data_IF_003188890143
#
_entry.id   IF_003188890143
#
_cell.length_a   1.000
_cell.length_b   1.000
_cell.length_c   1.000
_cell.angle_alpha   90.00
_cell.angle_beta   90.00
_cell.angle_gamma   90.00
#
_symmetry.space_group_name_H-M   'P 1'
#
loop_
_entity.id
_entity.type
_entity.pdbx_description
1 polymer ?
#
# COMPACT_ATOMS: atom_id res chain seq x y z
N UNK A 1 -9.69 -4.07 -9.95
CA UNK A 1 -10.51 -4.83 -8.82
C UNK A 1 -10.65 -4.30 -7.96
N UNK A 2 -11.63 -5.36 -7.24
CA UNK A 2 -12.45 -5.05 -5.91
C UNK A 2 -12.21 -6.54 -4.64
N UNK A 3 -11.77 -6.57 -3.59
CA UNK A 3 -12.25 -7.34 -3.00
C UNK A 3 -13.22 -6.95 -1.56
N UNK A 4 -14.38 -7.89 -1.51
CA UNK A 4 -15.83 -7.63 -0.51
C UNK A 4 -15.48 -8.87 0.41
N UNK A 5 -15.71 -7.87 1.50
CA UNK A 5 -15.87 -8.90 3.37
C UNK A 5 -17.59 -8.58 3.27
N UNK A 6 -18.08 -9.74 4.05
CA UNK A 6 -18.91 -9.35 4.78
C UNK A 6 -18.87 -9.30 6.37
N UNK A 7 -19.44 -8.40 6.74
CA UNK A 7 -19.46 -7.95 8.43
C UNK A 7 -19.56 -8.95 9.43
N UNK A 8 -20.73 -9.95 8.89
CA UNK A 8 -21.04 -10.97 9.34
C UNK A 8 -19.65 -12.18 9.45
N UNK A 9 -18.78 -12.30 8.30
CA UNK A 9 -18.06 -13.27 8.20
C UNK A 9 -16.57 -12.95 7.77
N UNK A 10 -16.00 -11.78 8.84
CA UNK A 10 -14.78 -11.50 7.74
C UNK A 10 -13.91 -12.56 7.67
N UNK A 11 -13.53 -13.40 8.34
CA UNK A 11 -12.78 -14.19 7.33
C UNK A 11 -13.09 -14.54 6.04
N UNK A 12 -13.99 -14.83 5.70
CA UNK A 12 -14.35 -14.75 3.96
C UNK A 12 -14.35 -13.99 2.98
N UNK A 13 -13.19 -13.61 2.39
CA UNK A 13 -12.74 -12.63 1.35
C UNK A 13 -13.18 -13.38 0.21
N UNK A 14 -14.16 -12.71 -0.72
CA UNK A 14 -14.52 -12.86 -2.14
C UNK A 14 -14.51 -11.72 -2.97
N UNK A 15 -13.93 -11.93 -4.43
CA UNK A 15 -13.37 -10.83 -5.72
C UNK A 15 -14.76 -10.50 -6.69
N UNK A 16 -14.90 -9.10 -6.38
CA UNK A 16 -15.95 -8.67 -7.26
C UNK A 16 -14.89 -7.60 -8.27
N UNK A 17 -15.66 -6.89 -9.29
CA UNK A 17 -15.24 -6.04 -10.50
C UNK A 17 -16.50 -5.31 -10.49
N UNK A 18 -15.70 -3.63 -10.55
CA UNK A 18 -16.63 -2.37 -10.66
C UNK A 18 -17.78 -2.93 -12.10
N UNK A 19 -19.06 -2.74 -11.58
CA UNK A 19 -19.86 -2.88 -13.02
C UNK A 19 -20.08 -1.42 -13.65
N UNK A 20 -20.30 -0.52 -12.88
CA UNK A 20 -20.55 0.48 -13.25
C UNK A 20 -20.46 1.64 -12.24
N UNK A 21 -20.29 3.11 -12.49
CA UNK A 21 -20.23 4.12 -11.33
C UNK A 21 -21.67 4.68 -11.26
N UNK A 22 -22.32 5.82 -11.18
CA UNK A 22 -23.16 6.13 -10.70
C UNK A 22 -22.79 8.10 -11.79
N UNK A 23 -23.40 8.36 -12.84
CA UNK A 23 -22.69 9.91 -13.20
C UNK A 23 -22.60 10.33 -12.10
N UNK A 24 -23.67 10.49 -11.38
CA UNK A 24 -24.09 11.76 -10.23
C UNK A 24 -23.38 11.39 -8.88
N UNK A 25 -22.88 12.73 -8.00
CA UNK A 25 -23.09 12.39 -6.68
C UNK A 25 -24.41 12.67 -5.94
N UNK A 26 -24.79 11.61 -5.33
CA UNK A 26 -25.89 11.96 -4.05
C UNK A 26 -25.70 13.67 -2.85
N UNK A 27 -26.03 14.18 -3.16
CA UNK A 27 -25.88 15.63 -2.33
C UNK A 27 -26.30 15.57 -1.13
N UNK A 28 -27.36 14.73 -0.87
CA UNK A 28 -27.62 14.91 0.63
C UNK A 28 -26.80 13.55 1.28
N UNK A 29 -26.49 12.55 0.94
CA UNK A 29 -25.57 11.74 1.71
C UNK A 29 -24.06 11.46 1.18
N UNK A 30 -23.72 12.86 0.28
CA UNK A 30 -22.35 13.34 0.01
C UNK A 30 -21.33 11.55 -0.47
N UNK A 31 -22.11 11.04 -1.05
CA UNK A 31 -22.19 9.25 -1.77
C UNK A 31 -22.32 9.26 -3.00
N UNK A 32 -21.53 8.60 -3.83
CA UNK A 32 -21.86 7.94 -4.89
C UNK A 32 -21.77 6.51 -5.27
N UNK A 33 -22.74 6.18 -6.16
CA UNK A 33 -23.44 4.45 -5.84
C UNK A 33 -22.61 3.54 -7.10
N UNK A 34 -21.79 2.98 -6.58
CA UNK A 34 -20.83 2.18 -7.56
C UNK A 34 -21.22 0.39 -7.53
N UNK A 35 -21.55 -0.56 -8.54
CA UNK A 35 -22.45 -1.27 -8.74
C UNK A 35 -21.17 -2.14 -8.88
N UNK A 36 -20.92 -3.24 -7.97
CA UNK A 36 -20.37 -4.27 -8.08
C UNK A 36 -20.62 -5.38 -8.73
N UNK A 37 -20.26 -6.74 -9.41
CA UNK A 37 -20.34 -8.04 -10.13
C UNK A 37 -19.44 -8.98 -9.14
N UNK A 38 -19.96 -10.07 -8.88
CA UNK A 38 -18.92 -10.96 -7.96
C UNK A 38 -18.67 -11.59 -9.20
N UNK A 39 -17.07 -12.07 -8.89
CA UNK A 39 -16.23 -12.55 -9.66
C UNK A 39 -15.69 -14.28 -9.01
N UNK A 40 -16.46 -15.03 -9.55
CA UNK A 40 -16.35 -16.75 -9.02
C UNK A 40 -17.64 -17.16 -8.18
N UNK A 41 -17.69 -18.16 -7.89
CA UNK A 41 -18.75 -18.53 -6.87
C UNK A 41 -19.00 -17.66 -5.98
N UNK A 42 -20.60 -17.64 -5.84
CA UNK A 42 -21.11 -16.43 -4.54
C UNK A 42 -21.22 -17.33 -3.93
N UNK A 43 -21.03 -16.96 -2.36
CA UNK A 43 -20.70 -17.66 -1.28
C UNK A 43 -22.33 -18.16 -1.20
N UNK A 44 -22.72 -19.28 0.00
CA UNK A 44 -23.86 -19.72 -0.27
C UNK A 44 -24.37 -18.96 1.12
N UNK A 45 -23.57 -18.31 2.27
CA UNK A 45 -24.37 -17.47 3.12
C UNK A 45 -24.58 -16.14 2.65
N UNK A 46 -24.13 -15.53 1.73
CA UNK A 46 -24.38 -14.42 1.14
C UNK A 46 -26.10 -13.79 0.92
N UNK A 47 -26.50 -13.51 1.49
CA UNK A 47 -28.06 -12.88 0.87
C UNK A 47 -28.42 -11.64 0.83
N UNK A 48 -29.72 -11.57 0.20
CA UNK A 48 -30.10 -10.05 -0.04
C UNK A 48 -29.60 -8.83 1.01
N UNK A 49 -29.84 -7.74 0.73
CA UNK A 49 -29.58 -6.82 1.52
C UNK A 49 -28.83 -6.96 2.99
N UNK A 50 -27.52 -7.58 3.00
CA UNK A 50 -26.68 -7.67 3.37
C UNK A 50 -25.72 -6.48 3.45
N UNK A 51 -25.11 -6.13 4.52
CA UNK A 51 -23.94 -5.22 4.40
C UNK A 51 -22.65 -5.52 4.29
N UNK A 52 -22.54 -5.10 3.20
CA UNK A 52 -20.86 -5.51 2.98
C UNK A 52 -20.03 -4.52 2.59
N UNK A 53 -18.36 -4.82 3.18
CA UNK A 53 -17.30 -3.77 3.11
C UNK A 53 -16.89 -3.99 1.83
N UNK A 54 -16.32 -3.55 1.00
CA UNK A 54 -15.65 -3.24 -0.42
C UNK A 54 -14.51 -2.51 -0.09
N UNK A 55 -13.30 -3.52 -0.49
CA UNK A 55 -11.81 -2.75 -0.69
C UNK A 55 -11.50 -2.70 -2.36
N UNK A 56 -11.50 -1.38 -2.89
CA UNK A 56 -11.42 -1.17 -4.28
C UNK A 56 -9.72 -1.11 -4.49
N UNK A 57 -9.34 -1.82 -4.86
CA UNK A 57 -7.79 -1.51 -5.61
C UNK A 57 -7.98 -0.52 -6.40
N UNK A 58 -7.53 1.14 -6.21
CA UNK A 58 -7.58 1.98 -6.98
C UNK A 58 -6.73 2.40 -7.80
N UNK A 59 -4.96 1.95 -7.74
CA UNK A 59 -4.03 1.80 -8.49
C UNK A 59 -2.94 0.33 -7.43
N UNK A 60 -1.88 -0.35 -8.97
CA UNK A 60 -1.29 -1.21 -8.26
C UNK A 60 0.37 -0.53 -9.17
N UNK A 61 1.61 -0.85 -8.97
CA UNK A 61 2.37 -1.44 -9.64
C UNK A 61 3.20 -2.50 -9.26
N UNK A 62 3.29 -3.33 -9.79
CA UNK A 62 3.54 -4.60 -9.48
C UNK A 62 5.58 -4.46 -9.34
N UNK A 63 6.31 -3.63 -9.73
CA UNK A 63 7.34 -3.42 -9.48
C UNK A 63 7.64 -1.70 -9.36
N UNK A 64 7.99 -1.18 -7.82
CA UNK A 64 8.20 -0.25 -7.74
C UNK A 64 9.32 -0.07 -6.51
N UNK A 65 10.36 1.47 -6.95
CA UNK A 65 11.27 1.28 -5.75
C UNK A 65 10.18 2.20 -4.40
N UNK A 66 10.49 1.99 -3.63
CA UNK A 66 9.69 2.28 -2.22
C UNK A 66 10.57 2.69 -1.22
N UNK A 67 9.63 3.93 -0.65
CA UNK A 67 10.18 4.50 0.43
C UNK A 67 9.01 4.74 1.58
N UNK A 68 9.32 4.33 2.88
CA UNK A 68 8.81 4.92 4.07
C UNK A 68 8.45 6.15 4.13
N UNK A 69 7.29 6.93 4.25
CA UNK A 69 7.10 8.77 4.17
C UNK A 69 7.96 9.18 4.90
N UNK A 70 8.49 8.38 6.29
CA UNK A 70 9.64 9.28 6.90
C UNK A 70 11.03 9.44 6.44
N UNK A 71 11.40 9.00 5.25
CA UNK A 71 12.78 9.46 4.65
C UNK A 71 11.95 10.52 4.10
N UNK A 72 11.31 10.63 3.60
CA UNK A 72 11.16 12.81 3.08
C UNK A 72 11.35 13.22 4.16
N UNK A 73 12.37 14.36 3.93
CA UNK A 73 12.47 15.19 4.56
C UNK A 73 11.70 16.21 4.71
N UNK A 74 10.59 16.74 4.28
CA UNK A 74 9.57 17.27 3.93
C UNK A 74 8.60 16.91 3.12
N UNK A 75 7.04 17.64 3.81
CA UNK A 75 6.04 16.91 2.96
C UNK A 75 6.06 17.38 1.57
N UNK A 76 6.18 16.11 0.74
CA UNK A 76 6.19 16.49 -0.53
C UNK A 76 5.32 17.77 -1.24
N UNK A 77 6.00 18.39 -2.18
CA UNK A 77 5.19 19.39 -2.94
C UNK A 77 4.59 19.00 -4.33
N UNK A 78 3.56 18.71 -4.61
CA UNK A 78 2.88 17.61 -5.65
C UNK A 78 3.41 16.47 -5.43
N UNK A 79 4.11 16.10 -6.83
CA UNK A 79 4.93 14.61 -7.06
C UNK A 79 6.81 14.79 -7.18
N UNK A 80 6.96 16.04 -6.17
CA UNK A 80 8.66 16.16 -6.13
C UNK A 80 8.39 15.91 -4.82
N UNK A 81 9.86 15.24 -3.40
CA UNK A 81 10.32 15.26 -2.27
C UNK A 81 11.85 15.47 -2.25
N UNK A 82 12.32 15.64 -1.40
CA UNK A 82 14.00 15.48 -1.15
C UNK A 82 14.10 14.40 0.18
N UNK A 83 15.19 14.02 -0.58
CA UNK A 83 15.31 12.54 0.72
C UNK A 83 17.03 12.60 1.01
N UNK A 84 17.65 12.42 2.00
CA UNK A 84 19.36 12.44 2.49
C UNK A 84 19.39 10.66 1.76
N UNK A 85 20.24 10.41 0.86
CA UNK A 85 21.36 9.28 0.83
C UNK A 85 22.30 9.58 0.91
N UNK A 86 23.12 8.16 1.41
CA UNK A 86 24.34 7.87 1.92
C UNK A 86 25.54 8.22 0.93
N UNK A 87 26.13 8.84 0.92
CA UNK A 87 27.73 8.81 -0.41
C UNK A 87 28.74 9.16 0.26
N UNK A 88 29.86 8.47 0.47
CA UNK A 88 30.87 8.88 0.93
C UNK A 88 30.83 9.06 1.92
N UNK A 89 29.67 8.12 3.27
CA UNK A 89 29.72 8.70 4.99
C UNK A 89 29.01 9.90 5.00
N UNK A 90 28.57 10.65 3.90
CA UNK A 90 28.05 11.83 3.95
C UNK A 90 26.69 11.96 3.96
N UNK A 91 25.04 12.33 4.47
CA UNK A 91 24.11 12.77 4.31
C UNK A 91 24.17 13.97 2.71
N UNK A 92 24.02 12.69 1.43
CA UNK A 92 23.34 13.82 0.76
C UNK A 92 21.68 14.15 -0.08
N UNK A 93 21.66 15.66 -0.42
CA UNK A 93 20.26 15.95 -0.46
C UNK A 93 19.85 15.28 -1.90
N UNK A 94 19.40 14.74 -2.03
CA UNK A 94 18.32 14.78 -3.26
C UNK A 94 17.23 14.69 -3.58
N UNK A 95 16.94 15.46 -4.63
CA UNK A 95 15.28 15.44 -5.46
C UNK A 95 15.24 14.03 -5.94
N UNK A 96 13.60 13.82 -5.60
CA UNK A 96 12.94 12.47 -6.34
C UNK A 96 11.59 12.85 -6.77
N UNK A 97 11.30 12.50 -7.52
CA UNK A 97 10.07 12.18 -8.75
C UNK A 97 9.26 11.29 -7.45
N UNK A 98 8.08 11.09 -7.31
CA UNK A 98 7.09 10.51 -6.42
C UNK A 98 6.04 9.83 -7.51
N UNK A 99 5.56 8.56 -6.94
CA UNK A 99 4.31 8.42 -7.95
C UNK A 99 3.46 8.02 -6.48
N UNK A 100 2.91 6.89 -6.71
CA UNK A 100 1.61 6.36 -5.36
C UNK A 100 1.71 6.25 -4.28
N UNK A 101 1.22 7.04 -3.44
CA UNK A 101 1.29 7.27 -2.26
C UNK A 101 0.74 6.32 -1.12
N UNK A 102 0.80 6.03 0.08
CA UNK A 102 0.13 5.29 1.13
C UNK A 102 0.25 5.77 2.29
N UNK A 103 -0.65 5.67 3.26
CA UNK A 103 -0.36 6.12 4.48
C UNK A 103 1.12 5.99 5.08
N UNK A 104 2.18 4.92 4.60
CA UNK A 104 3.43 4.42 5.26
C UNK A 104 4.42 4.20 4.30
N UNK A 105 3.77 4.31 2.72
CA UNK A 105 5.01 4.19 1.63
C UNK A 105 4.61 5.05 0.80
N UNK A 106 6.03 5.62 -0.27
CA UNK A 106 6.04 6.12 -1.55
C UNK A 106 6.20 5.79 -2.20
N UNK A 107 6.43 5.21 -3.60
CA UNK A 107 6.69 5.23 -4.62
C UNK A 107 7.89 6.29 -5.36
N UNK A 108 8.90 6.12 -5.26
CA UNK A 108 10.19 6.86 -6.16
C UNK A 108 9.84 6.64 -7.64
N UNK A 109 9.89 7.18 -8.49
CA UNK A 109 9.83 6.89 -9.89
C UNK A 109 11.33 7.15 -10.50
N UNK A 110 11.56 8.44 -10.05
CA UNK A 110 13.15 8.99 -10.55
C UNK A 110 13.89 9.47 -9.13
N UNK A 111 15.26 9.75 -9.61
CA UNK A 111 16.25 10.28 -8.54
C UNK A 111 16.45 9.13 -7.68
N UNK A 112 16.50 8.12 -7.34
CA UNK A 112 17.18 6.95 -7.07
C UNK A 112 17.09 5.40 -7.98
N UNK A 113 18.10 5.15 -7.40
CA UNK A 113 18.35 3.69 -7.79
C UNK A 113 18.20 2.63 -6.85
N UNK A 114 18.42 1.04 -7.35
CA UNK A 114 17.82 0.08 -6.28
C UNK A 114 19.89 -0.28 -5.70
N UNK A 115 19.42 -0.27 -4.35
CA UNK A 115 20.53 -0.08 -3.13
C UNK A 115 21.42 1.40 -2.98
N UNK A 116 20.50 2.40 -3.13
CA UNK A 116 20.62 3.72 -2.94
C UNK A 116 20.72 3.36 -0.73
N UNK A 117 21.56 3.63 -0.78
CA UNK A 117 21.33 4.01 0.75
C UNK A 117 20.56 5.38 1.79
N UNK A 118 19.11 4.90 1.85
CA UNK A 118 18.60 6.40 2.25
C UNK A 118 18.12 6.53 4.03
N UNK A 119 18.45 8.05 4.18
CA UNK A 119 18.47 8.46 5.79
C UNK A 119 16.98 7.93 5.55
N UNK A 120 16.39 7.30 6.82
CA UNK A 120 15.05 8.05 7.79
C UNK A 120 15.10 9.16 8.14
N UNK A 121 13.99 10.20 8.03
CA UNK A 121 14.21 11.62 8.82
C UNK A 121 14.44 11.54 9.82
N UNK A 122 15.54 12.13 10.65
CA UNK A 122 15.52 11.84 12.24
C UNK A 122 17.04 12.70 12.65
N UNK A 123 17.57 13.56 12.07
CA UNK A 123 18.65 14.56 12.84
C UNK A 123 19.81 14.50 11.99
N UNK A 124 19.95 14.12 10.83
CA UNK A 124 21.32 14.34 9.78
C UNK A 124 20.45 15.50 9.27
N UNK A 125 21.96 16.53 9.02
CA UNK A 125 21.63 17.64 7.65
C UNK A 125 22.19 17.19 7.10
N UNK A 126 22.08 17.72 5.73
CA UNK A 126 22.28 17.41 4.45
C UNK A 126 24.07 18.39 4.67
N UNK A 127 24.67 17.06 3.92
CA UNK A 127 26.36 17.50 4.27
C UNK A 127 27.36 16.69 5.85
N UNK A 128 26.20 16.33 6.28
CA UNK A 128 26.40 16.33 7.76
C UNK A 128 27.11 14.55 7.40
N UNK A 129 28.20 14.35 8.53
CA UNK A 129 29.12 12.69 8.20
C UNK A 129 27.66 12.23 9.19
N UNK A 130 27.41 10.49 8.41
CA UNK A 130 27.28 9.69 9.23
C UNK A 130 27.25 8.65 8.92
N UNK A 131 26.93 7.41 10.33
CA UNK A 131 27.09 6.47 10.30
C UNK A 131 25.68 5.77 10.20
N UNK A 132 25.65 5.03 8.81
CA UNK A 132 23.97 4.44 8.89
C UNK A 132 23.96 3.57 9.33
N UNK A 133 22.69 2.66 10.25
CA UNK A 133 22.94 1.47 10.53
C UNK A 133 21.37 0.88 9.45
N UNK A 134 21.64 0.13 8.66
CA UNK A 134 20.49 -0.56 8.05
C UNK A 134 19.36 -1.41 8.81
N UNK A 135 18.08 -0.51 7.93
CA UNK A 135 16.81 -1.45 9.05
C UNK A 135 16.14 -2.19 8.08
N UNK A 136 15.69 -2.97 8.08
CA UNK A 136 14.95 -4.27 7.45
C UNK A 136 13.56 -3.41 7.62
N UNK A 137 13.10 -2.47 6.10
CA UNK A 137 11.50 -2.00 6.15
C UNK A 137 10.81 -2.34 4.83
N UNK A 138 9.63 -2.88 5.11
CA UNK A 138 8.78 -3.64 4.09
C UNK A 138 7.67 -2.98 4.27
N UNK A 139 6.60 -2.20 3.33
CA UNK A 139 5.65 -1.64 3.16
C UNK A 139 4.56 -2.41 3.89
N UNK A 140 3.87 -2.21 4.39
CA UNK A 140 2.48 -2.47 5.28
C UNK A 140 1.49 -3.84 4.35
N UNK A 141 1.45 -3.23 3.26
CA UNK A 141 1.05 -4.37 2.04
C UNK A 141 1.72 -5.55 1.65
N UNK A 142 2.70 -5.36 1.83
CA UNK A 142 3.80 -6.66 1.69
C UNK A 142 3.90 -7.55 2.86
N UNK A 143 3.66 -6.89 4.16
CA UNK A 143 3.59 -7.79 5.35
C UNK A 143 2.02 -8.56 5.29
N UNK A 144 0.89 -7.39 5.08
CA UNK A 144 -0.07 -8.44 5.12
C UNK A 144 -0.65 -9.73 3.97
N UNK A 145 0.34 -9.54 3.01
CA UNK A 145 0.63 -10.56 1.86
C UNK A 145 1.47 -11.83 2.40
N UNK A 146 2.77 -11.72 3.08
CA UNK A 146 3.64 -12.44 3.60
C UNK A 146 2.90 -13.43 5.18
N UNK A 147 2.10 -12.36 5.59
CA UNK A 147 1.32 -12.99 6.79
C UNK A 147 0.17 -13.81 6.17
N UNK A 148 -0.59 -13.70 5.87
CA UNK A 148 -1.51 -14.12 4.71
C UNK A 148 -1.08 -15.50 4.20
N UNK A 149 0.07 -15.99 3.54
CA UNK A 149 0.99 -17.15 2.89
C UNK A 149 1.31 -18.12 4.05
N UNK A 150 1.52 -17.30 5.38
CA UNK A 150 1.88 -18.30 6.78
C UNK A 150 0.97 -18.85 7.36
N UNK A 151 -0.27 -17.91 7.39
CA UNK A 151 -1.39 -18.24 8.23
C UNK A 151 -2.12 -19.51 6.83
N UNK A 152 -2.26 -19.37 5.52
CA UNK A 152 -2.04 -20.56 4.21
C UNK A 152 -1.29 -21.57 4.80
N UNK A 153 0.24 -21.85 4.90
CA UNK A 153 1.05 -22.97 5.29
C UNK A 153 0.55 -23.44 6.47
N UNK A 154 0.27 -22.51 7.48
CA UNK A 154 -0.06 -23.44 8.63
C UNK A 154 -1.51 -24.24 8.92
N UNK A 155 -2.03 -24.01 7.95
CA UNK A 155 -3.60 -24.79 8.01
C UNK A 155 -3.67 -26.07 7.16
N UNK A 156 -2.27 -26.32 6.00
CA UNK A 156 -2.04 -27.20 5.32
C UNK A 156 -1.32 -28.14 6.11
N UNK A 157 -0.44 -28.10 6.97
CA UNK A 157 0.00 -28.83 7.81
C UNK A 157 -0.37 -29.47 8.68
N UNK A 158 -1.92 -28.81 9.50
CA UNK A 158 -2.56 -29.21 10.33
C UNK A 158 -3.14 -29.95 10.08
N UNK A 159 -3.56 -30.33 8.50
CA UNK A 159 -4.62 -31.51 7.96
C UNK A 159 -3.90 -32.79 7.69
N UNK A 160 -2.65 -32.52 7.58
CA UNK A 160 -1.88 -33.35 7.13
C UNK A 160 -1.32 -35.02 8.28
N UNK A 161 -2.02 -34.94 9.37
CA UNK A 161 -1.71 -35.81 10.17
C UNK A 161 -3.13 -36.85 10.85
#
# INVERSE_FOLDING_TARGET
SATVLADAFPAQRFSARVLSLAPAVDAQRGAIEVKFALTGDVPAFLREDMTLSVEVETARVDAALVLPQSALRAPAQGNQAEVLVVQDGRAVARSVRLGLRTLGAVEVQEGLTEGDAVLQSGGAAAGGRVRPHVVDWHPAATQLAAKAEDAGGAMANAMGR
#
